data_IF_413483417669
#
_entry.id   IF_413483417669
#
_cell.length_a   1.000
_cell.length_b   1.000
_cell.length_c   1.000
_cell.angle_alpha   90.00
_cell.angle_beta   90.00
_cell.angle_gamma   90.00
#
_symmetry.space_group_name_H-M   'P 1'
#
loop_
_entity.id
_entity.type
_entity.pdbx_description
1 polymer ?
#
# COMPACT_ATOMS: atom_id res chain seq x y z
N UNK A 1 5.36 23.12 -1.07
CA UNK A 1 4.49 21.83 -0.16
C UNK A 1 4.87 22.31 1.54
N UNK A 2 4.22 23.28 2.45
CA UNK A 2 4.76 23.12 3.66
C UNK A 2 4.75 21.63 4.15
N UNK A 3 6.05 21.43 4.67
CA UNK A 3 6.22 20.11 5.59
C UNK A 3 5.49 19.54 6.47
N UNK A 4 4.44 20.58 7.37
CA UNK A 4 3.80 20.29 8.09
C UNK A 4 2.39 19.61 7.70
N UNK A 5 2.47 19.40 6.48
CA UNK A 5 1.21 18.51 5.57
C UNK A 5 1.63 17.40 4.77
N UNK A 6 2.84 16.93 5.00
CA UNK A 6 3.35 15.68 3.90
C UNK A 6 2.55 14.53 4.39
N UNK A 7 1.93 14.17 3.63
CA UNK A 7 0.82 12.65 3.55
C UNK A 7 1.52 11.42 4.40
N UNK A 8 2.98 11.73 4.07
CA UNK A 8 4.09 10.54 4.91
C UNK A 8 4.13 10.42 6.40
N UNK A 9 3.59 11.90 6.75
CA UNK A 9 3.66 12.19 8.08
C UNK A 9 2.41 11.47 8.83
N UNK A 10 0.95 11.55 7.94
CA UNK A 10 -0.11 11.04 8.59
C UNK A 10 0.01 9.59 9.39
N UNK A 11 -0.57 9.49 10.46
CA UNK A 11 -0.64 8.20 11.40
C UNK A 11 -1.41 7.08 10.64
N UNK A 12 -2.08 7.33 9.60
CA UNK A 12 -2.43 6.12 8.64
C UNK A 12 -1.25 5.52 7.66
N UNK A 13 -0.08 6.17 7.90
CA UNK A 13 0.56 5.68 6.91
C UNK A 13 0.96 4.41 7.77
N UNK A 14 1.57 4.97 9.09
CA UNK A 14 2.21 4.09 10.24
C UNK A 14 1.08 3.06 10.53
N UNK A 15 -0.46 3.46 10.64
CA UNK A 15 -0.88 2.62 11.38
C UNK A 15 -1.65 1.42 10.53
N UNK A 16 -1.67 1.45 9.09
CA UNK A 16 -2.21 0.91 8.27
C UNK A 16 -1.27 0.37 6.58
N UNK A 17 -1.29 1.62 6.03
CA UNK A 17 -0.26 1.57 5.01
C UNK A 17 1.20 0.58 4.82
N UNK A 18 1.92 1.05 6.13
CA UNK A 18 2.86 0.35 6.19
C UNK A 18 3.18 -0.78 7.42
N UNK A 19 1.51 -1.00 7.78
CA UNK A 19 1.51 -2.23 9.17
C UNK A 19 1.36 -3.75 8.24
N UNK A 20 2.21 -4.35 8.14
CA UNK A 20 2.61 -5.63 7.86
C UNK A 20 1.32 -6.48 8.39
N UNK A 21 0.71 -7.12 9.23
CA UNK A 21 -0.61 -7.33 9.82
C UNK A 21 -1.52 -6.81 9.12
N UNK A 22 -1.87 -5.82 8.45
CA UNK A 22 -2.91 -5.20 8.23
C UNK A 22 -2.71 -5.34 6.56
N UNK A 23 -1.42 -5.09 5.95
CA UNK A 23 -1.28 -6.01 4.35
C UNK A 23 -1.73 -7.01 4.34
N UNK A 24 -0.88 -7.95 5.35
CA UNK A 24 -1.49 -9.19 4.93
C UNK A 24 -2.88 -10.16 5.36
N UNK A 25 -3.55 -9.38 6.19
CA UNK A 25 -4.75 -10.01 6.40
C UNK A 25 -5.95 -9.81 4.80
N UNK A 26 -5.62 -7.90 4.51
CA UNK A 26 -5.85 -8.08 2.84
C UNK A 26 -5.59 -8.83 2.07
N UNK A 27 -4.00 -9.17 1.69
CA UNK A 27 -3.73 -10.58 1.01
C UNK A 27 -4.46 -11.71 0.99
N UNK A 28 -5.17 -12.06 2.05
CA UNK A 28 -5.39 -12.91 2.85
C UNK A 28 -6.67 -13.09 2.35
N UNK A 29 -7.50 -12.05 2.59
CA UNK A 29 -9.11 -11.81 2.43
C UNK A 29 -9.48 -12.11 1.12
N UNK A 30 -8.35 -11.19 0.32
CA UNK A 30 -8.41 -11.30 -1.74
C UNK A 30 -8.22 -12.44 -2.04
N UNK A 31 -7.39 -13.35 -1.90
CA UNK A 31 -6.94 -15.01 -1.89
C UNK A 31 -8.51 -15.66 -1.57
N UNK A 32 -9.22 -15.61 0.01
CA UNK A 32 -9.93 -16.52 0.10
C UNK A 32 -11.59 -16.01 -0.69
N UNK A 33 -11.74 -14.86 -0.85
CA UNK A 33 -12.71 -14.26 -1.60
C UNK A 33 -12.68 -14.18 -2.91
N UNK A 34 -11.71 -13.72 -3.48
CA UNK A 34 -11.36 -13.91 -4.94
C UNK A 34 -10.76 -15.00 -5.45
N UNK A 35 -10.25 -15.92 -5.08
CA UNK A 35 -9.13 -17.05 -5.37
C UNK A 35 -8.26 -16.59 -6.25
N UNK A 36 -7.56 -15.05 -6.20
CA UNK A 36 -6.20 -14.86 -6.22
C UNK A 36 -5.11 -15.62 -6.31
N UNK A 37 -3.90 -16.21 -7.06
CA UNK A 37 -2.83 -16.34 -7.33
C UNK A 37 -2.24 -15.59 -5.63
N UNK A 38 -1.25 -15.89 -5.19
CA UNK A 38 -0.76 -15.22 -4.53
C UNK A 38 1.08 -15.49 -5.69
N UNK A 39 1.29 -14.16 -5.59
CA UNK A 39 2.69 -14.15 -6.85
C UNK A 39 3.73 -14.53 -5.60
N UNK A 40 3.96 -15.82 -6.44
CA UNK A 40 5.62 -16.68 -6.11
C UNK A 40 6.18 -16.21 -4.96
N UNK A 41 6.39 -17.02 -4.18
CA UNK A 41 7.02 -16.44 -2.73
C UNK A 41 8.79 -15.78 -3.13
N UNK A 42 9.09 -15.67 -4.12
CA UNK A 42 10.75 -15.13 -4.76
C UNK A 42 10.55 -13.45 -4.25
N UNK A 43 9.57 -12.60 -4.41
CA UNK A 43 9.24 -11.24 -3.70
C UNK A 43 8.06 -10.85 -2.89
N UNK A 44 8.38 -11.65 -1.46
CA UNK A 44 7.02 -11.02 -0.96
C UNK A 44 7.12 -9.55 -0.39
N UNK A 45 8.27 -9.07 -0.66
CA UNK A 45 7.97 -7.52 -0.51
C UNK A 45 7.45 -6.53 -1.18
N UNK A 46 7.59 -6.82 -2.47
CA UNK A 46 6.84 -6.78 -3.85
C UNK A 46 5.47 -6.56 -3.35
N UNK A 47 4.88 -7.74 -3.31
CA UNK A 47 4.00 -8.17 -3.20
C UNK A 47 3.23 -7.30 -1.84
N UNK A 48 3.74 -7.31 -0.43
CA UNK A 48 3.72 -5.97 0.34
C UNK A 48 3.44 -4.41 -0.72
N UNK A 49 4.64 -4.10 -0.93
CA UNK A 49 4.56 -2.66 -1.42
C UNK A 49 3.17 -2.52 -2.62
N UNK A 50 2.83 -3.40 -3.59
CA UNK A 50 1.97 -3.19 -4.23
C UNK A 50 0.55 -3.19 -3.39
N UNK A 51 0.25 -4.30 -2.11
CA UNK A 51 -0.89 -3.81 -1.09
C UNK A 51 -0.81 -2.47 -0.23
N UNK A 52 0.97 -2.14 0.06
CA UNK A 52 0.62 -1.09 0.47
C UNK A 52 -0.27 0.90 -0.04
N UNK A 53 0.23 0.49 -1.63
CA UNK A 53 -0.03 1.76 -2.69
C UNK A 53 -1.54 1.67 -2.49
N UNK A 54 -2.51 0.34 -2.91
CA UNK A 54 -3.44 0.43 -2.73
C UNK A 54 -4.17 1.08 -1.19
N UNK A 55 -3.71 0.63 -0.28
CA UNK A 55 -4.11 0.42 1.05
C UNK A 55 -3.94 2.17 0.96
N UNK A 56 -3.02 2.86 0.84
CA UNK A 56 -2.75 4.33 0.79
C UNK A 56 -3.77 5.27 -0.40
N UNK A 57 -3.99 4.41 -1.47
CA UNK A 57 -4.99 4.84 -2.50
C UNK A 57 -6.22 4.60 -1.69
N UNK A 58 -6.75 4.21 -1.39
CA UNK A 58 -8.26 3.78 -0.64
C UNK A 58 -8.26 4.37 0.76
N UNK A 59 -7.54 4.55 1.48
CA UNK A 59 -7.43 5.33 3.02
C UNK A 59 -7.88 7.18 1.98
N UNK A 60 -6.54 7.23 1.42
CA UNK A 60 -6.71 8.77 1.24
C UNK A 60 -8.05 9.25 0.11
N UNK A 61 -8.02 8.35 -0.54
CA UNK A 61 -8.93 8.82 -1.94
C UNK A 61 -10.29 8.13 -1.63
N UNK A 62 -10.60 6.99 -0.94
CA UNK A 62 -11.53 6.15 -0.84
C UNK A 62 -11.45 5.06 -2.24
N UNK A 63 -12.69 4.42 -2.48
CA UNK A 63 -12.28 3.78 -3.67
C UNK A 63 -12.40 4.04 -4.44
N UNK A 64 -10.94 3.54 -5.71
CA UNK A 64 -11.65 4.36 -7.04
C UNK A 64 -12.41 3.73 -8.09
N UNK A 65 -13.11 4.87 -8.73
CA UNK A 65 -14.44 4.08 -10.09
C UNK A 65 -13.06 4.08 -11.15
N UNK A 66 -13.82 3.24 -12.45
CA UNK A 66 -13.22 2.61 -13.69
C UNK A 66 -12.90 3.76 -14.05
N UNK A 67 -11.82 4.19 -14.45
CA UNK A 67 -10.81 5.60 -15.16
C UNK A 67 -9.95 6.36 -14.15
N UNK A 68 -10.54 5.96 -12.57
CA UNK A 68 -9.36 6.80 -11.90
C UNK A 68 -8.06 6.23 -11.73
N UNK A 69 -7.20 7.18 -12.16
CA UNK A 69 -6.11 6.99 -11.95
C UNK A 69 -5.37 8.01 -11.07
N UNK A 70 -4.89 7.29 -9.61
CA UNK A 70 -4.15 8.06 -8.57
C UNK A 70 -3.33 7.96 -8.29
N UNK A 71 -2.09 9.02 -8.43
CA UNK A 71 -0.97 9.20 -8.30
C UNK A 71 -0.39 9.15 -6.63
N UNK A 72 0.12 7.86 -5.93
CA UNK A 72 1.08 8.12 -4.96
C UNK A 72 2.00 9.35 -4.84
N UNK A 73 1.94 9.97 -4.03
CA UNK A 73 3.20 11.04 -4.03
C UNK A 73 4.24 10.54 -3.43
N UNK A 74 5.56 11.53 -4.33
CA UNK A 74 6.79 10.68 -3.98
C UNK A 74 7.47 10.69 -2.77
N UNK A 75 7.02 10.91 -1.70
CA UNK A 75 7.59 10.99 -0.46
C UNK A 75 6.96 9.66 0.15
N UNK A 76 5.57 9.56 0.33
CA UNK A 76 5.22 8.15 0.69
C UNK A 76 5.71 6.83 -0.09
N UNK A 77 5.85 6.88 -1.97
CA UNK A 77 6.21 5.87 -2.75
C UNK A 77 7.62 5.64 -1.28
N UNK A 78 8.61 7.12 -1.43
CA UNK A 78 9.67 6.39 -0.69
C UNK A 78 9.53 5.79 0.55
N UNK A 79 9.19 6.31 1.53
CA UNK A 79 9.00 5.46 2.56
C UNK A 79 8.32 4.26 2.24
N UNK A 80 7.16 3.91 1.36
CA UNK A 80 6.61 2.26 1.27
C UNK A 80 7.68 1.57 0.34
N UNK A 81 8.53 2.08 -0.08
CA UNK A 81 9.85 1.14 -0.96
C UNK A 81 10.85 1.08 0.16
N UNK A 82 11.10 1.86 1.10
CA UNK A 82 12.16 1.73 2.38
C UNK A 82 11.79 0.36 3.34
N UNK A 83 10.54 0.50 3.81
CA UNK A 83 9.82 -0.50 4.44
C UNK A 83 9.77 -1.82 3.82
N UNK A 84 9.43 -1.95 2.39
CA UNK A 84 8.96 -3.28 1.93
C UNK A 84 10.08 -3.36 0.31
N UNK A 85 11.72 -3.30 0.60
CA UNK A 85 12.63 -3.16 -0.61
C UNK A 85 12.39 -4.35 -1.26
N UNK A 86 12.32 -4.40 -2.30
CA UNK A 86 12.74 -5.38 -3.24
C UNK A 86 13.39 -4.95 -4.41
N UNK A 87 14.38 -6.34 -5.14
CA UNK A 87 15.66 -6.33 -5.87
C UNK A 87 15.16 -5.50 -7.49
#
# INVERSE_FOLDING_TARGET
>A
MVPELCSSHRPEMTLSVLDRMTLYSQQQYQQDVFSFYAEALEDVNKSFRHAAYRQFTILMHGKPTAGDRITVPACCVKLIREKFPSP
#
